data_IF_093597663050
#
_entry.id   IF_093597663050
#
_cell.length_a   1.000
_cell.length_b   1.000
_cell.length_c   1.000
_cell.angle_alpha   90.00
_cell.angle_beta   90.00
_cell.angle_gamma   90.00
#
_symmetry.space_group_name_H-M   'P 1'
#
loop_
_entity.id
_entity.type
_entity.pdbx_description
1 polymer ?
#
# COMPACT_ATOMS: atom_id res chain seq x y z
N UNK A 1 26.39 -24.27 -27.69
CA UNK A 1 26.92 -22.70 -27.27
C UNK A 1 26.05 -21.86 -26.80
N UNK A 2 25.02 -21.56 -27.71
CA UNK A 2 24.21 -20.90 -27.42
C UNK A 2 23.22 -20.70 -25.76
N UNK A 3 22.74 -21.67 -25.60
CA UNK A 3 22.59 -21.35 -23.80
C UNK A 3 23.06 -21.53 -22.98
N UNK A 4 24.66 -22.00 -23.34
CA UNK A 4 25.67 -21.65 -22.10
C UNK A 4 25.85 -19.72 -22.06
N UNK A 5 25.95 -19.08 -23.01
CA UNK A 5 26.11 -17.98 -23.10
C UNK A 5 24.95 -17.18 -23.13
N UNK A 6 23.95 -17.52 -23.22
CA UNK A 6 22.47 -17.21 -22.15
C UNK A 6 22.51 -16.98 -21.07
N UNK A 7 22.94 -18.49 -20.51
CA UNK A 7 22.77 -18.67 -19.12
C UNK A 7 24.09 -18.12 -18.02
N UNK A 8 24.82 -17.52 -18.64
CA UNK A 8 25.87 -16.77 -17.99
C UNK A 8 25.22 -15.11 -18.27
N UNK A 9 24.75 -14.86 -19.08
CA UNK A 9 24.17 -13.72 -18.73
C UNK A 9 23.06 -13.43 -18.36
N UNK A 10 22.11 -13.95 -17.81
CA UNK A 10 20.90 -14.76 -16.83
C UNK A 10 21.86 -14.32 -15.65
N UNK A 11 22.57 -14.82 -15.16
CA UNK A 11 23.32 -14.78 -13.84
C UNK A 11 24.02 -13.59 -13.32
N UNK A 12 24.72 -12.69 -14.86
CA UNK A 12 25.58 -11.91 -14.54
C UNK A 12 24.28 -10.64 -14.27
N UNK A 13 22.91 -10.89 -14.97
CA UNK A 13 22.04 -9.58 -15.14
C UNK A 13 21.54 -9.78 -13.32
N UNK A 14 21.18 -11.38 -12.97
CA UNK A 14 20.52 -11.34 -11.46
C UNK A 14 21.64 -10.88 -10.75
N UNK A 15 22.98 -10.87 -10.24
CA UNK A 15 24.00 -10.22 -9.69
C UNK A 15 23.47 -8.33 -9.75
N UNK A 16 23.40 -8.15 -11.38
CA UNK A 16 23.26 -6.81 -11.42
C UNK A 16 21.69 -6.38 -11.14
N UNK A 17 20.68 -7.09 -10.50
CA UNK A 17 19.95 -6.79 -10.16
C UNK A 17 18.71 -6.87 -11.23
N UNK A 18 18.87 -6.53 -12.02
CA UNK A 18 18.29 -6.46 -13.58
C UNK A 18 17.62 -8.00 -13.18
N UNK A 19 16.60 -8.06 -12.79
CA UNK A 19 15.72 -9.32 -12.78
C UNK A 19 14.48 -9.21 -13.92
N UNK A 20 13.38 -8.28 -14.00
CA UNK A 20 12.61 -8.13 -15.02
C UNK A 20 12.71 -6.97 -15.53
N UNK A 21 13.34 -6.00 -15.24
CA UNK A 21 13.73 -4.42 -15.80
C UNK A 21 15.04 -4.82 -15.63
N UNK A 22 15.74 -3.59 -17.06
CA UNK A 22 15.04 -3.87 -18.40
C UNK A 22 14.44 -4.68 -19.44
N UNK A 23 13.47 -4.78 -20.14
CA UNK A 23 12.90 -6.16 -20.92
C UNK A 23 13.74 -6.59 -21.64
N UNK A 24 14.60 -6.58 -22.24
CA UNK A 24 15.54 -7.08 -23.39
C UNK A 24 16.46 -7.16 -22.57
N UNK A 25 17.35 -7.02 -21.44
CA UNK A 25 18.60 -7.05 -20.82
C UNK A 25 18.16 -7.98 -18.71
N UNK A 26 17.39 -8.36 -19.32
CA UNK A 26 16.76 -8.82 -17.55
C UNK A 26 17.58 -9.89 -17.56
N UNK A 27 17.29 -10.80 -16.09
CA UNK A 27 17.58 -11.96 -16.35
C UNK A 27 16.34 -12.92 -16.34
N UNK A 28 15.16 -12.12 -16.46
CA UNK A 28 13.95 -12.69 -17.12
C UNK A 28 14.11 -13.15 -18.31
N UNK A 29 14.55 -12.07 -18.88
CA UNK A 29 14.49 -12.28 -21.04
C UNK A 29 15.45 -13.67 -21.06
N UNK A 30 16.57 -13.58 -20.66
CA UNK A 30 17.50 -14.41 -20.95
C UNK A 30 16.97 -16.16 -20.38
N UNK A 31 16.74 -16.07 -19.27
CA UNK A 31 16.23 -16.93 -18.75
C UNK A 31 14.78 -17.39 -19.71
N UNK A 32 13.80 -17.05 -20.75
CA UNK A 32 12.76 -16.75 -20.86
C UNK A 32 13.49 -17.40 -22.59
N UNK A 33 14.48 -16.39 -22.94
CA UNK A 33 15.01 -17.14 -24.51
C UNK A 33 15.55 -18.28 -24.49
N UNK A 34 16.04 -18.83 -23.01
CA UNK A 34 16.50 -19.96 -22.81
C UNK A 34 15.54 -21.25 -23.10
N UNK A 35 14.23 -21.14 -22.53
CA UNK A 35 13.19 -21.77 -22.34
C UNK A 35 12.56 -22.00 -24.00
N UNK A 36 12.67 -20.95 -24.80
CA UNK A 36 12.42 -20.84 -26.02
C UNK A 36 13.30 -21.91 -27.40
N UNK A 37 14.45 -22.27 -26.35
CA UNK A 37 15.07 -22.75 -27.48
C UNK A 37 14.97 -24.36 -26.58
N UNK A 38 15.11 -24.42 -25.28
CA UNK A 38 14.44 -25.84 -24.54
C UNK A 38 13.59 -25.44 -23.32
N UNK A 39 12.56 -26.21 -24.13
CA UNK A 39 11.46 -25.37 -22.71
C UNK A 39 11.62 -26.18 -21.33
N UNK A 40 12.25 -27.39 -21.83
CA UNK A 40 12.83 -28.04 -20.18
C UNK A 40 13.94 -27.92 -19.27
N UNK A 41 14.68 -27.01 -19.86
CA UNK A 41 15.88 -26.24 -19.27
C UNK A 41 15.81 -26.31 -17.70
N UNK A 42 16.03 -27.25 -16.90
CA UNK A 42 15.75 -26.77 -15.86
C UNK A 42 16.61 -25.54 -14.83
N UNK A 43 17.88 -25.44 -15.28
CA UNK A 43 18.49 -23.95 -14.94
C UNK A 43 17.41 -22.60 -15.26
N UNK A 44 16.87 -22.60 -16.29
CA UNK A 44 15.71 -21.83 -16.76
C UNK A 44 14.93 -21.36 -16.19
N UNK A 45 14.14 -22.43 -15.88
CA UNK A 45 13.06 -22.47 -14.81
C UNK A 45 13.49 -22.56 -13.10
N UNK A 46 14.53 -22.28 -12.85
CA UNK A 46 14.99 -22.03 -11.81
C UNK A 46 15.20 -21.02 -11.19
N UNK A 47 15.98 -20.76 -12.39
CA UNK A 47 16.41 -19.00 -12.12
C UNK A 47 14.99 -17.73 -12.28
N UNK A 48 13.82 -18.60 -13.07
CA UNK A 48 12.77 -17.35 -13.16
C UNK A 48 12.12 -17.94 -11.18
N UNK A 49 12.14 -19.08 -11.13
CA UNK A 49 11.87 -19.19 -9.75
C UNK A 49 12.59 -17.96 -8.82
N UNK A 50 13.61 -17.98 -8.30
CA UNK A 50 14.46 -17.47 -7.59
C UNK A 50 14.30 -15.63 -8.36
N UNK A 51 14.05 -15.41 -9.33
CA UNK A 51 13.62 -14.00 -8.88
C UNK A 51 12.28 -14.14 -8.60
N UNK A 52 11.17 -14.54 -8.61
CA UNK A 52 10.08 -14.58 -7.58
C UNK A 52 10.37 -14.94 -6.67
N UNK A 53 11.02 -15.27 -6.09
CA UNK A 53 11.26 -15.48 -4.52
C UNK A 53 12.09 -14.17 -4.32
N UNK A 54 12.55 -13.92 -4.74
CA UNK A 54 13.28 -12.61 -4.43
C UNK A 54 12.55 -11.65 -4.34
N UNK A 55 11.64 -11.36 -5.65
CA UNK A 55 10.53 -10.38 -4.88
C UNK A 55 9.71 -10.45 -4.02
N UNK A 56 9.18 -11.83 -4.06
CA UNK A 56 8.01 -12.07 -2.76
C UNK A 56 9.25 -11.48 -1.55
N UNK A 57 10.38 -11.91 -1.08
CA UNK A 57 10.85 -11.12 0.19
C UNK A 57 11.34 -9.97 0.16
N UNK A 58 11.01 -8.84 -1.09
CA UNK A 58 10.82 -7.77 -0.77
C UNK A 58 9.75 -7.19 -0.59
N UNK A 59 8.23 -7.54 -1.76
CA UNK A 59 6.97 -8.08 -1.04
C UNK A 59 6.64 -8.18 0.54
N UNK A 60 7.15 -8.99 1.29
CA UNK A 60 6.98 -9.13 2.42
C UNK A 60 7.36 -8.08 3.99
N UNK A 61 9.03 -7.82 2.96
CA UNK A 61 9.64 -6.60 4.01
C UNK A 61 8.59 -5.63 3.99
N UNK A 62 8.46 -4.82 2.46
CA UNK A 62 7.08 -3.94 2.35
C UNK A 62 6.13 -3.71 2.83
N UNK A 63 5.48 -5.22 3.28
CA UNK A 63 4.27 -4.99 3.83
C UNK A 63 4.37 -5.00 5.25
N UNK A 64 5.90 -5.55 5.89
CA UNK A 64 5.98 -5.45 7.43
C UNK A 64 6.45 -3.79 7.61
N UNK A 65 7.27 -2.95 6.99
CA UNK A 65 6.77 -1.82 6.90
C UNK A 65 5.94 -1.05 6.63
N UNK A 66 4.82 -1.55 6.07
CA UNK A 66 3.64 -0.67 5.96
C UNK A 66 3.83 -0.23 4.78
N UNK A 67 4.45 -0.26 3.60
CA UNK A 67 5.00 0.29 2.79
C UNK A 67 3.73 -0.41 1.73
N UNK A 68 2.75 -0.86 1.48
CA UNK A 68 1.87 -0.88 0.76
C UNK A 68 1.73 -0.90 -0.48
N UNK A 69 2.10 -0.01 -1.02
CA UNK A 69 2.71 0.38 -2.55
C UNK A 69 3.15 -0.11 -3.12
N UNK A 70 4.59 -0.37 -2.37
CA UNK A 70 5.99 -0.94 -2.41
C UNK A 70 5.79 -2.20 -2.43
N UNK A 71 4.94 -3.06 -1.83
CA UNK A 71 4.52 -4.81 -1.75
C UNK A 71 4.04 -4.91 -3.12
N UNK A 72 2.80 -4.38 -3.59
CA UNK A 72 2.49 -4.39 -4.63
C UNK A 72 2.90 -4.14 -5.81
N UNK A 73 4.13 -3.50 -5.93
CA UNK A 73 4.82 -3.58 -7.76
C UNK A 73 5.64 -4.52 -7.14
N UNK A 74 6.16 -4.94 -5.78
CA UNK A 74 6.66 -6.32 -6.12
C UNK A 74 6.17 -7.65 -6.44
N UNK A 75 4.84 -7.33 -5.31
CA UNK A 75 4.03 -9.09 -6.42
C UNK A 75 3.64 -8.91 -7.65
N UNK A 76 3.85 -7.73 -8.34
CA UNK A 76 3.24 -7.46 -9.59
C UNK A 76 5.09 -8.00 -10.35
N UNK A 77 5.58 -7.50 -9.76
CA UNK A 77 7.11 -7.86 -10.49
C UNK A 77 7.64 -9.64 -10.40
N UNK A 78 6.51 -10.09 -9.24
CA UNK A 78 7.00 -11.61 -8.80
C UNK A 78 6.49 -12.57 -10.24
N UNK A 79 5.18 -11.82 -10.25
CA UNK A 79 4.23 -11.95 -11.11
C UNK A 79 4.45 -11.88 -13.15
N UNK A 80 5.32 -10.96 -13.01
CA UNK A 80 5.53 -11.11 -14.30
C UNK A 80 6.46 -11.84 -14.58
N UNK A 81 7.64 -12.74 -14.02
CA UNK A 81 8.25 -13.86 -14.22
C UNK A 81 7.68 -15.01 -14.07
N UNK A 82 6.95 -15.45 -12.96
CA UNK A 82 6.03 -16.23 -13.08
C UNK A 82 4.07 -15.98 -12.54
N UNK A 83 3.42 -15.53 -13.68
CA UNK A 83 2.08 -15.59 -12.84
C UNK A 83 1.61 -16.14 -12.48
N UNK A 84 2.02 -17.80 -12.08
CA UNK A 84 1.02 -19.24 -12.08
C UNK A 84 1.60 -19.44 -10.69
N UNK A 85 3.15 -18.70 -9.88
CA UNK A 85 3.30 -19.12 -8.61
C UNK A 85 2.49 -19.07 -7.46
N UNK A 86 2.57 -20.10 -7.13
CA UNK A 86 1.35 -20.16 -5.35
C UNK A 86 1.86 -19.38 -4.47
N UNK A 87 3.22 -18.85 -4.26
CA UNK A 87 3.10 -17.92 -3.22
C UNK A 87 3.19 -16.68 -3.26
N UNK A 88 2.88 -16.38 -4.58
CA UNK A 88 2.29 -14.90 -5.16
C UNK A 88 1.18 -14.68 -4.31
N UNK A 89 0.16 -15.59 -4.42
CA UNK A 89 -1.19 -15.30 -3.64
C UNK A 89 -1.13 -15.24 -2.46
N UNK A 90 -0.53 -16.20 -1.76
CA UNK A 90 -0.23 -16.45 -0.46
C UNK A 90 0.34 -14.72 0.18
N UNK A 91 1.06 -14.27 -0.41
CA UNK A 91 2.12 -13.00 0.13
C UNK A 91 0.45 -11.54 -0.09
N UNK A 92 0.13 -12.16 -1.49
CA UNK A 92 -0.84 -10.97 -1.61
C UNK A 92 -2.09 -10.83 -0.88
N UNK A 93 -2.62 -12.47 -0.18
CA UNK A 93 -3.49 -12.53 0.59
C UNK A 93 -2.88 -11.50 1.97
N UNK A 94 -1.71 -11.92 2.42
CA UNK A 94 -1.13 -11.45 3.70
C UNK A 94 -0.78 -10.00 3.52
N UNK A 95 -0.36 -9.31 2.86
CA UNK A 95 -0.89 -7.67 2.05
C UNK A 95 -2.19 -7.39 2.22
N UNK A 96 -3.10 -7.60 1.99
CA UNK A 96 -4.36 -7.44 2.19
C UNK A 96 -4.98 -7.23 3.02
N UNK A 97 -4.60 -8.67 4.30
CA UNK A 97 -5.04 -8.34 5.59
C UNK A 97 -4.05 -7.09 6.33
N UNK A 98 -2.68 -7.33 5.94
CA UNK A 98 -2.27 -6.53 7.02
C UNK A 98 -2.63 -4.94 6.92
N UNK A 99 -2.87 -4.39 5.33
CA UNK A 99 -3.22 -3.28 4.95
C UNK A 99 -4.70 -3.13 5.88
N UNK A 100 -5.52 -4.17 5.54
CA UNK A 100 -7.11 -3.81 6.57
C UNK A 100 -6.73 -3.65 8.07
N UNK A 101 -5.86 -4.22 8.29
CA UNK A 101 -5.41 -4.13 9.97
C UNK A 101 -5.30 -3.44 10.55
N UNK A 102 -4.11 -2.39 9.41
CA UNK A 102 -3.70 -1.06 9.41
C UNK A 102 -4.55 -0.06 8.45
N UNK A 103 -5.88 0.10 8.69
CA UNK A 103 -6.71 0.61 8.48
C UNK A 103 -7.63 0.86 8.75
N UNK A 104 -8.62 2.18 9.58
CA UNK A 104 -9.93 2.02 9.78
C UNK A 104 -10.91 2.92 9.21
N UNK A 105 -11.63 2.64 8.87
CA UNK A 105 -12.58 3.48 8.16
C UNK A 105 -13.69 4.02 8.68
N UNK A 106 -14.06 5.47 9.11
CA UNK A 106 -14.87 6.28 9.45
C UNK A 106 -16.14 6.65 8.83
N UNK A 107 -17.26 6.25 8.17
CA UNK A 107 -18.23 7.06 7.73
C UNK A 107 -18.98 8.03 8.56
N UNK A 108 -18.42 9.15 7.71
CA UNK A 108 -19.21 10.40 8.93
C UNK A 108 -20.28 10.10 8.98
N UNK A 109 -20.98 10.03 9.42
CA UNK A 109 -22.68 10.52 9.93
C UNK A 109 -23.79 12.17 9.43
N UNK A 110 -24.69 11.31 8.77
CA UNK A 110 -25.46 12.56 8.07
C UNK A 110 -25.86 13.87 9.33
N UNK A 111 -25.80 13.60 10.31
CA UNK A 111 -25.90 14.77 11.56
C UNK A 111 -24.17 15.28 11.64
N UNK A 112 -23.23 14.99 11.26
CA UNK A 112 -21.90 15.47 11.26
C UNK A 112 -21.99 16.62 9.66
N UNK A 113 -22.10 15.93 8.49
CA UNK A 113 -21.67 16.20 6.78
C UNK A 113 -23.09 17.54 7.18
N UNK A 114 -23.95 17.11 7.21
CA UNK A 114 -25.24 18.26 7.34
C UNK A 114 -24.85 19.85 7.75
N UNK A 115 -23.95 19.62 9.05
CA UNK A 115 -23.22 20.73 9.49
C UNK A 115 -22.89 22.15 8.70
N UNK A 116 -22.14 21.57 7.37
CA UNK A 116 -21.41 22.30 6.50
C UNK A 116 -22.38 22.70 5.96
N UNK A 117 -23.88 22.65 5.87
CA UNK A 117 -24.80 23.24 4.57
C UNK A 117 -25.32 24.19 5.35
N UNK A 118 -25.11 24.71 6.58
CA UNK A 118 -26.26 25.36 7.21
C UNK A 118 -25.87 26.84 7.94
N UNK A 119 -26.19 27.57 7.98
CA UNK A 119 -25.23 29.31 8.38
C UNK A 119 -25.37 28.55 10.09
N UNK A 120 -26.31 27.80 10.41
CA UNK A 120 -26.68 28.38 11.83
C UNK A 120 -27.24 27.38 12.57
N UNK A 121 -26.12 26.13 13.24
CA UNK A 121 -26.28 25.53 14.48
C UNK A 121 -26.95 25.66 15.57
N UNK A 122 -27.23 25.04 16.66
CA UNK A 122 -27.86 24.88 17.87
C UNK A 122 -26.20 24.92 18.64
N UNK A 123 -26.18 25.45 19.47
CA UNK A 123 -25.01 25.27 20.72
C UNK A 123 -24.73 23.96 21.09
N UNK A 124 -25.87 23.14 21.09
CA UNK A 124 -25.63 21.42 21.12
C UNK A 124 -25.15 20.31 20.01
N UNK A 125 -25.86 20.65 19.16
CA UNK A 125 -25.37 19.88 17.73
C UNK A 125 -23.54 20.82 16.87
N UNK A 126 -23.33 21.95 17.53
CA UNK A 126 -22.13 22.11 17.47
C UNK A 126 -21.18 21.72 18.75
N UNK A 127 -21.66 21.17 19.43
CA UNK A 127 -20.78 20.48 20.63
C UNK A 127 -20.90 19.29 20.34
N UNK A 128 -21.72 18.07 20.11
CA UNK A 128 -22.00 17.26 19.31
C UNK A 128 -20.68 16.67 18.38
N UNK A 129 -20.71 17.84 17.72
CA UNK A 129 -20.05 17.53 16.11
C UNK A 129 -18.11 17.72 16.28
N UNK A 130 -17.79 18.93 17.21
CA UNK A 130 -17.20 18.89 17.74
C UNK A 130 -16.15 18.00 18.64
N UNK A 131 -16.89 17.44 19.80
CA UNK A 131 -16.82 16.05 20.07
C UNK A 131 -16.16 15.02 19.89
N UNK A 132 -17.51 14.74 18.42
CA UNK A 132 -16.99 13.83 17.65
C UNK A 132 -15.75 13.80 17.02
N UNK A 133 -15.46 14.73 16.41
CA UNK A 133 -14.15 15.38 15.99
C UNK A 133 -12.53 15.43 16.90
N UNK A 134 -13.31 15.43 18.14
CA UNK A 134 -12.31 15.79 19.36
C UNK A 134 -12.13 14.08 19.42
N UNK A 135 -13.46 12.75 19.38
CA UNK A 135 -12.45 11.53 19.50
C UNK A 135 -11.95 10.88 18.64
N UNK A 136 -12.32 11.53 17.21
CA UNK A 136 -11.29 11.32 16.02
C UNK A 136 -9.72 11.77 15.92
N UNK A 137 -10.08 12.49 16.68
CA UNK A 137 -8.30 13.34 17.09
C UNK A 137 -7.40 12.16 17.88
N UNK A 138 -8.19 12.08 19.06
CA UNK A 138 -7.55 11.26 20.28
C UNK A 138 -7.10 9.63 19.42
N UNK A 139 -7.84 9.06 18.92
CA UNK A 139 -7.45 8.02 18.30
C UNK A 139 -6.68 8.31 16.92
N UNK A 140 -6.20 9.49 16.57
CA UNK A 140 -5.45 9.40 15.91
C UNK A 140 -3.60 9.52 16.81
N UNK A 141 -3.84 10.40 17.71
CA UNK A 141 -2.79 10.80 18.21
C UNK A 141 -1.93 9.71 19.18
N UNK A 142 -3.14 8.66 19.50
CA UNK A 142 -2.82 7.59 20.28
C UNK A 142 -2.54 6.24 19.68
N UNK A 143 -2.80 6.10 18.21
CA UNK A 143 -2.35 5.31 16.97
C UNK A 143 -1.23 5.76 16.64
N UNK A 144 -0.84 6.97 16.16
CA UNK A 144 -0.15 7.70 15.29
C UNK A 144 -0.40 7.39 13.29
N UNK A 145 -1.77 7.76 13.51
CA UNK A 145 -2.07 7.68 12.57
C UNK A 145 -1.75 8.73 11.18
N UNK A 146 -1.87 8.83 10.15
CA UNK A 146 -1.91 9.32 9.20
C UNK A 146 -3.89 9.49 8.52
N UNK A 147 -4.45 10.42 7.87
CA UNK A 147 -5.60 10.04 7.64
C UNK A 147 -5.62 10.24 5.93
N UNK A 148 -6.54 9.37 5.40
CA UNK A 148 -7.63 10.18 4.07
C UNK A 148 -8.68 10.72 4.35
N UNK A 149 -9.19 11.85 4.03
CA UNK A 149 -10.43 12.02 3.82
C UNK A 149 -10.84 11.84 2.93
N UNK A 150 -12.21 11.63 2.69
CA UNK A 150 -13.16 11.33 1.47
C UNK A 150 -14.57 12.24 1.34
N UNK A 151 -14.77 13.65 0.56
CA UNK A 151 -15.63 14.25 0.82
C UNK A 151 -16.09 14.71 -0.44
N UNK A 152 -17.48 15.04 -0.72
CA UNK A 152 -18.48 15.62 -1.43
C UNK A 152 -17.84 17.22 -2.61
N UNK A 153 -16.68 17.53 -1.83
CA UNK A 153 -16.78 18.63 -2.70
C UNK A 153 -15.31 18.77 -1.59
N UNK A 154 -14.66 19.83 -2.40
CA UNK A 154 -13.15 20.61 -1.89
C UNK A 154 -13.50 21.50 -0.22
N UNK A 155 -14.68 21.98 -0.21
CA UNK A 155 -14.97 22.92 0.68
C UNK A 155 -15.44 21.51 2.18
N UNK A 156 -15.86 20.97 1.88
CA UNK A 156 -16.70 19.78 2.67
C UNK A 156 -15.38 19.27 3.08
N UNK A 157 -14.42 18.50 2.67
CA UNK A 157 -13.04 17.98 3.08
C UNK A 157 -12.07 19.37 3.59
N UNK A 158 -12.06 20.42 3.68
CA UNK A 158 -11.59 21.36 3.90
C UNK A 158 -11.55 21.58 5.60
N UNK A 159 -13.14 21.26 5.51
CA UNK A 159 -13.76 21.87 6.77
C UNK A 159 -13.71 20.68 7.71
N UNK A 160 -13.52 19.29 7.24
CA UNK A 160 -13.34 18.00 8.01
C UNK A 160 -11.85 18.11 8.18
N UNK A 161 -11.06 18.37 7.79
CA UNK A 161 -9.47 19.01 7.75
C UNK A 161 -9.56 19.67 9.19
N UNK A 162 -9.81 20.95 8.90
CA UNK A 162 -10.02 21.96 9.85
C UNK A 162 -10.26 21.53 11.33
N UNK A 163 -11.42 20.94 11.21
CA UNK A 163 -12.06 20.49 12.50
C UNK A 163 -11.36 19.41 13.59
N UNK A 164 -10.56 18.34 12.33
CA UNK A 164 -9.49 17.04 13.34
C UNK A 164 -8.66 18.23 13.46
N UNK A 165 -8.05 18.70 12.80
CA UNK A 165 -6.65 19.62 12.94
C UNK A 165 -6.43 20.49 14.32
N UNK A 166 -7.88 21.30 14.49
CA UNK A 166 -7.67 21.92 15.81
C UNK A 166 -7.34 21.29 17.06
N UNK A 167 -7.63 19.97 17.09
CA UNK A 167 -7.85 19.36 18.39
C UNK A 167 -5.84 18.60 18.29
N UNK A 168 -5.04 18.51 17.37
CA UNK A 168 -3.67 18.74 16.98
C UNK A 168 -2.90 19.35 17.29
N UNK A 169 -1.97 18.50 18.11
CA UNK A 169 -0.77 19.63 18.77
C UNK A 169 0.41 20.07 17.55
N UNK A 170 -0.01 19.43 16.70
CA UNK A 170 0.81 19.03 14.76
C UNK A 170 -0.11 19.59 13.99
N UNK A 171 0.46 20.03 12.52
CA UNK A 171 -0.67 19.59 11.67
C UNK A 171 -0.56 18.02 10.89
N UNK A 172 -1.69 18.18 10.76
CA UNK A 172 -2.13 16.59 10.74
C UNK A 172 -1.88 16.59 9.31
N UNK A 173 -1.30 14.89 9.17
CA UNK A 173 -1.10 14.76 7.90
C UNK A 173 -2.31 14.14 7.12
N UNK A 174 -2.88 14.72 6.51
CA UNK A 174 -3.72 14.35 5.63
C UNK A 174 -3.95 14.18 3.87
N UNK A 175 -4.41 13.43 3.59
CA UNK A 175 -5.00 13.82 2.11
C UNK A 175 -6.49 13.73 1.77
N UNK A 176 -6.42 14.66 0.66
CA UNK A 176 -8.28 14.80 0.64
C UNK A 176 -8.27 14.29 -0.76
N UNK A 177 -9.59 13.48 -0.88
CA UNK A 177 -9.86 12.93 -2.24
C UNK A 177 -11.88 13.05 -2.35
N UNK A 178 -11.88 13.28 -3.71
CA UNK A 178 -13.58 13.32 -3.65
C UNK A 178 -14.02 11.85 -4.00
N UNK A 179 -14.96 11.60 -3.33
CA UNK A 179 -15.61 10.17 -3.11
C UNK A 179 -16.53 10.55 -2.10
N UNK A 180 -17.68 9.30 -2.35
CA UNK A 180 -19.13 9.21 -1.35
C UNK A 180 -19.04 7.72 -0.95
N UNK A 181 -19.45 7.79 0.18
CA UNK A 181 -19.74 8.53 1.15
C UNK A 181 -18.53 9.02 1.98
N UNK A 182 -18.93 10.40 2.68
CA UNK A 182 -17.95 11.08 2.74
C UNK A 182 -17.46 10.30 4.79
N UNK A 183 -16.17 10.29 4.39
CA UNK A 183 -15.58 8.90 5.35
C UNK A 183 -14.05 9.69 5.63
N UNK A 184 -13.65 8.98 6.76
CA UNK A 184 -12.33 9.15 6.49
C UNK A 184 -11.49 7.88 7.06
N UNK A 185 -10.51 7.79 6.14
CA UNK A 185 -9.59 6.95 6.90
C UNK A 185 -8.29 7.27 7.67
N UNK A 186 -8.67 6.22 8.71
CA UNK A 186 -7.09 6.53 9.61
C UNK A 186 -5.96 5.54 9.16
N UNK A 187 -4.86 5.36 8.69
CA UNK A 187 -4.07 4.86 8.18
C UNK A 187 -2.68 4.79 9.56
N UNK A 188 -2.98 3.54 10.27
CA UNK A 188 -1.78 3.98 11.39
C UNK A 188 -0.33 3.21 10.67
N UNK A 189 0.43 3.58 11.57
CA UNK A 189 2.15 3.51 11.19
C UNK A 189 1.88 2.30 12.40
N UNK A 190 2.89 1.14 12.14
CA UNK A 190 3.24 0.35 12.77
C UNK A 190 3.42 0.74 14.06
N UNK A 191 3.05 0.18 15.32
CA UNK A 191 2.66 0.36 16.54
C UNK A 191 4.41 0.55 16.74
N UNK A 192 5.02 1.33 17.72
CA UNK A 192 6.33 1.28 18.04
C UNK A 192 6.97 -0.24 18.55
N UNK A 193 7.84 -0.47 18.31
CA UNK A 193 8.53 -1.14 18.34
C UNK A 193 8.51 -0.89 20.16
N UNK A 194 7.79 -2.36 20.82
CA UNK A 194 8.23 -2.54 22.06
C UNK A 194 9.57 -3.06 22.04
N UNK A 195 10.81 -2.09 22.04
CA UNK A 195 12.17 -2.74 22.39
C UNK A 195 12.42 -1.81 23.99
N UNK A 196 11.65 -3.40 24.32
CA UNK A 196 12.18 -3.12 26.12
C UNK A 196 12.37 -5.05 26.47
#
# INVERSE_FOLDING_TARGET
MAIARLMEQAHQAMDDQLLTEPEDQSALFFYRAILQIDPNHQGAREGIHQIVERYLTWALEAIDDLAFTKASLWLERAALADPKAPAIFTVAERLALKRSLSRRTIVLPEWVTSTTDLPNHDSATQRAVNSFFQDIAISIREQGATIVIYSRSDEEGRWIYQSVNQYMPQRLRATLELDRPTRIDLIFSTPPSTSE
#
